data_IF_137024210463
#
_entry.id   IF_137024210463
#
_cell.length_a   1.000
_cell.length_b   1.000
_cell.length_c   1.000
_cell.angle_alpha   90.00
_cell.angle_beta   90.00
_cell.angle_gamma   90.00
#
_symmetry.space_group_name_H-M   'P 1'
#
loop_
_entity.id
_entity.type
_entity.pdbx_description
1 polymer ?
#
# COMPACT_ATOMS: atom_id res chain seq x y z
N UNK A 1 -35.91 20.63 5.77
CA UNK A 1 -34.98 20.45 4.65
C UNK A 1 -35.92 19.71 3.35
N UNK A 2 -35.30 20.82 2.31
CA UNK A 2 -36.23 20.03 1.21
C UNK A 2 -35.78 18.48 0.50
N UNK A 3 -36.39 17.93 0.15
CA UNK A 3 -35.51 16.88 -0.74
C UNK A 3 -35.05 17.29 -1.84
N UNK A 4 -34.61 18.17 -2.49
CA UNK A 4 -33.47 18.89 -3.36
C UNK A 4 -32.64 18.96 -2.22
N UNK A 5 -32.75 19.67 -1.19
CA UNK A 5 -31.56 20.28 -0.24
C UNK A 5 -30.69 19.03 0.28
N UNK A 6 -31.47 17.86 0.52
CA UNK A 6 -31.22 16.56 0.71
C UNK A 6 -30.17 15.80 -0.62
N UNK A 7 -30.49 15.99 -1.79
CA UNK A 7 -29.78 15.60 -2.65
C UNK A 7 -28.48 16.23 -2.67
N UNK A 8 -29.07 17.65 -3.08
CA UNK A 8 -27.39 18.52 -2.94
C UNK A 8 -26.28 18.20 -1.94
N UNK A 9 -27.01 17.92 -1.10
CA UNK A 9 -26.39 17.26 0.67
C UNK A 9 -25.47 15.85 -0.09
N UNK A 10 -26.08 15.24 -0.41
CA UNK A 10 -25.96 13.48 -1.10
C UNK A 10 -24.40 13.70 -2.07
N UNK A 11 -24.91 14.53 -2.88
CA UNK A 11 -24.16 14.81 -4.07
C UNK A 11 -22.50 15.17 -3.52
N UNK A 12 -22.79 16.35 -2.51
CA UNK A 12 -21.78 16.86 -1.57
C UNK A 12 -20.87 15.88 -1.17
N UNK A 13 -21.66 14.82 -0.32
CA UNK A 13 -20.75 14.15 0.79
C UNK A 13 -20.55 13.32 -0.45
N UNK A 14 -20.80 12.60 -1.55
CA UNK A 14 -20.40 11.61 -2.66
C UNK A 14 -19.10 12.35 -2.92
N UNK A 15 -19.02 13.84 -3.64
CA UNK A 15 -17.65 14.65 -4.09
C UNK A 15 -16.64 14.43 -2.95
N UNK A 16 -17.20 14.41 -1.59
CA UNK A 16 -16.04 14.73 -0.66
C UNK A 16 -15.38 13.63 -0.43
N UNK A 17 -15.98 12.56 -0.59
CA UNK A 17 -15.43 11.08 -0.68
C UNK A 17 -15.20 10.40 -2.06
N UNK A 18 -15.16 11.16 -3.02
CA UNK A 18 -14.46 10.59 -4.71
C UNK A 18 -13.19 12.27 -5.00
N UNK A 19 -13.60 13.20 -4.28
CA UNK A 19 -12.79 14.50 -4.68
C UNK A 19 -11.48 14.29 -3.70
N UNK A 20 -11.41 13.28 -2.64
CA UNK A 20 -9.93 13.24 -1.89
C UNK A 20 -9.07 12.61 -2.60
N UNK A 21 -7.81 13.87 -3.14
CA UNK A 21 -6.76 13.75 -3.76
C UNK A 21 -6.47 12.03 -3.34
N UNK A 22 -6.39 11.23 -3.50
CA UNK A 22 -6.22 10.58 -2.98
C UNK A 22 -4.13 10.20 -3.00
N UNK A 23 -3.73 10.83 -2.51
CA UNK A 23 -2.03 10.37 -2.87
C UNK A 23 -1.83 8.98 -3.47
N UNK A 24 -1.83 9.13 -4.44
CA UNK A 24 -1.21 7.84 -5.38
C UNK A 24 0.17 7.62 -4.99
N UNK A 25 0.15 6.53 -3.38
CA UNK A 25 1.41 6.01 -2.99
C UNK A 25 2.40 5.67 -4.12
N UNK A 26 3.76 6.63 -4.12
CA UNK A 26 4.48 7.02 -4.57
C UNK A 26 4.76 5.55 -5.41
N UNK A 27 5.02 5.10 -6.71
CA UNK A 27 5.34 3.80 -7.46
C UNK A 27 6.40 3.24 -6.77
N UNK A 28 7.31 4.21 -6.69
CA UNK A 28 8.68 3.24 -5.71
C UNK A 28 8.33 2.79 -4.49
N UNK A 29 7.13 3.24 -3.81
CA UNK A 29 7.20 3.30 -2.48
C UNK A 29 6.32 1.44 -2.69
N UNK A 30 5.03 1.98 -3.24
CA UNK A 30 3.64 0.78 -3.30
C UNK A 30 4.90 0.00 -4.11
N UNK A 31 5.52 -0.14 -5.07
CA UNK A 31 6.43 -1.10 -5.40
C UNK A 31 7.65 -1.91 -4.51
N UNK A 32 7.60 -1.27 -3.87
CA UNK A 32 8.38 -1.69 -2.48
C UNK A 32 7.94 -2.89 -1.62
N UNK A 33 6.74 -1.83 -1.30
CA UNK A 33 6.05 -2.87 -0.59
C UNK A 33 5.34 -3.88 -1.00
N UNK A 34 4.82 -3.94 -2.25
CA UNK A 34 4.18 -5.16 -3.33
C UNK A 34 5.72 -6.38 -2.69
N UNK A 35 6.63 -5.92 -3.36
CA UNK A 35 8.20 -6.84 -3.01
C UNK A 35 8.15 -7.71 -1.53
N UNK A 36 8.03 -6.57 -0.86
CA UNK A 36 7.96 -6.89 0.76
C UNK A 36 6.98 -7.77 1.32
N UNK A 37 5.60 -7.67 0.48
CA UNK A 37 4.61 -8.69 0.75
C UNK A 37 4.66 -10.07 -0.21
N UNK A 38 4.71 -9.48 -1.57
CA UNK A 38 4.66 -10.85 -2.43
C UNK A 38 5.65 -11.29 -3.08
N UNK A 39 6.86 -10.34 -3.40
CA UNK A 39 7.64 -10.37 -4.11
C UNK A 39 8.99 -11.64 -3.66
N UNK A 40 9.60 -12.07 -4.57
CA UNK A 40 10.80 -13.37 -4.12
C UNK A 40 11.66 -12.25 -3.28
N UNK A 41 12.24 -13.13 -2.23
CA UNK A 41 12.85 -12.27 -0.95
C UNK A 41 14.18 -10.93 -1.73
N UNK A 42 15.33 -12.09 -2.44
CA UNK A 42 16.22 -11.13 -3.31
C UNK A 42 15.89 -10.31 -4.19
N UNK A 43 14.45 -10.20 -4.58
CA UNK A 43 13.94 -8.69 -5.30
C UNK A 43 13.84 -7.68 -4.61
N UNK A 44 13.18 -8.03 -3.34
CA UNK A 44 12.98 -6.95 -2.40
C UNK A 44 14.15 -6.45 -1.87
N UNK A 45 15.27 -7.13 -1.54
CA UNK A 45 16.77 -6.63 -0.94
C UNK A 45 17.76 -5.86 -2.26
N UNK A 46 17.19 -6.45 -3.32
CA UNK A 46 17.80 -5.10 -4.60
C UNK A 46 16.64 -4.37 -4.68
N UNK A 47 15.73 -4.23 -4.14
CA UNK A 47 14.92 -2.92 -4.48
C UNK A 47 15.63 -1.93 -3.19
N UNK A 48 15.76 -2.32 -2.11
CA UNK A 48 16.15 -1.67 -0.96
C UNK A 48 16.93 -0.95 -0.97
N UNK A 49 18.52 -1.57 -1.36
CA UNK A 49 19.41 -1.25 -1.78
C UNK A 49 19.80 -0.03 -2.91
N UNK A 50 18.93 -0.42 -3.53
CA UNK A 50 18.67 1.06 -4.23
C UNK A 50 18.52 2.65 -4.06
N UNK A 51 18.02 2.20 -2.69
CA UNK A 51 17.82 3.68 -2.13
C UNK A 51 18.71 3.76 -0.80
N UNK A 52 18.98 2.95 -0.06
CA UNK A 52 20.10 2.75 0.87
C UNK A 52 21.25 1.45 0.94
N UNK A 53 22.47 2.59 0.82
CA UNK A 53 23.43 1.66 0.33
C UNK A 53 24.39 1.39 2.07
N UNK A 54 23.70 1.91 2.68
CA UNK A 54 24.45 1.90 4.53
C UNK A 54 24.28 0.35 4.97
N UNK A 55 25.24 -0.55 5.22
CA UNK A 55 25.37 -1.82 5.61
C UNK A 55 23.73 -1.98 6.54
N UNK A 56 23.70 -1.64 7.64
CA UNK A 56 22.83 -2.00 8.50
C UNK A 56 20.96 -1.80 8.12
N UNK A 57 20.83 -0.91 7.04
CA UNK A 57 19.30 -0.96 6.80
C UNK A 57 19.21 -2.55 5.94
N UNK A 58 20.12 -3.15 4.88
CA UNK A 58 19.81 -3.83 3.91
C UNK A 58 20.00 -5.35 5.06
N UNK A 59 20.86 -5.40 6.01
CA UNK A 59 20.55 -6.35 7.09
C UNK A 59 19.12 -6.48 7.52
N UNK A 60 18.68 -5.20 8.09
CA UNK A 60 17.08 -5.59 9.05
C UNK A 60 16.57 -5.85 7.51
N UNK A 61 16.38 -5.01 6.41
CA UNK A 61 15.34 -5.65 5.96
C UNK A 61 15.55 -7.31 5.10
N UNK A 62 16.51 -7.74 5.17
CA UNK A 62 16.53 -9.38 5.11
C UNK A 62 15.54 -9.98 6.14
N UNK A 63 16.30 -9.15 7.85
CA UNK A 63 15.51 -9.69 8.67
C UNK A 63 13.57 -10.00 8.90
N UNK A 64 13.30 -8.66 8.32
CA UNK A 64 12.05 -8.19 8.20
C UNK A 64 11.24 -9.05 7.38
N UNK A 65 12.00 -9.27 5.81
CA UNK A 65 11.45 -10.04 5.14
C UNK A 65 11.55 -11.25 5.32
N UNK A 66 12.26 -11.77 6.07
CA UNK A 66 12.49 -13.77 6.24
C UNK A 66 11.59 -13.80 7.53
N UNK A 67 10.67 -12.60 7.77
CA UNK A 67 9.74 -13.08 9.25
C UNK A 67 8.56 -12.68 8.16
N UNK A 68 8.58 -11.74 7.29
CA UNK A 68 7.28 -11.62 6.37
C UNK A 68 6.65 -12.64 5.26
N UNK A 69 8.13 -13.55 4.88
CA UNK A 69 8.06 -14.70 4.19
C UNK A 69 7.17 -15.98 5.12
N UNK A 70 7.74 -16.15 6.12
CA UNK A 70 7.69 -17.58 6.56
C UNK A 70 5.59 -16.87 7.95
N UNK A 71 5.43 -15.66 7.93
CA UNK A 71 4.47 -15.65 9.11
C UNK A 71 3.51 -15.21 8.12
N UNK A 72 3.52 -14.73 6.70
CA UNK A 72 2.17 -14.06 6.37
C UNK A 72 1.78 -15.40 4.98
N UNK A 73 0.87 -15.79 5.29
CA UNK A 73 -0.17 -16.93 4.61
C UNK A 73 -0.39 -16.68 3.54
N UNK A 74 -0.38 -16.91 2.41
CA UNK A 74 -1.45 -16.50 0.85
C UNK A 74 -2.50 -15.56 1.65
N UNK A 75 -3.03 -16.00 2.30
CA UNK A 75 -4.56 -15.60 2.58
C UNK A 75 -4.42 -13.37 3.02
N UNK A 76 -3.10 -13.87 4.02
CA UNK A 76 -2.45 -12.43 4.21
C UNK A 76 -2.05 -11.68 3.69
N UNK A 77 -1.00 -12.08 2.95
CA UNK A 77 -0.40 -12.12 1.76
C UNK A 77 -1.73 -10.85 0.54
N UNK A 78 -2.79 -11.23 -0.08
CA UNK A 78 -3.80 -11.05 -0.88
C UNK A 78 -4.73 -10.19 0.07
N UNK A 79 -5.22 -10.28 1.33
CA UNK A 79 -5.28 -9.29 1.81
C UNK A 79 -5.07 -7.98 2.01
N UNK A 80 -3.82 -8.07 2.25
CA UNK A 80 -2.69 -6.93 2.39
C UNK A 80 -2.47 -6.01 0.92
N UNK A 81 -2.38 -7.25 0.26
CA UNK A 81 -2.36 -6.06 -1.31
C UNK A 81 -3.71 -5.68 -1.35
N UNK A 82 -4.86 -6.17 -1.30
CA UNK A 82 -6.20 -5.73 -1.57
C UNK A 82 -6.22 -4.69 -0.50
N UNK A 83 -5.78 -4.45 0.60
CA UNK A 83 -6.05 -3.13 1.50
C UNK A 83 -4.88 -1.89 0.67
N UNK A 84 -4.04 -2.39 -0.06
CA UNK A 84 -2.88 -1.42 -0.89
C UNK A 84 -3.81 -0.76 -1.62
N UNK A 85 -4.63 -1.90 -2.78
CA UNK A 85 -5.37 -1.13 -3.57
C UNK A 85 -6.60 -0.57 -2.71
N UNK A 86 -7.35 -1.07 -1.99
CA UNK A 86 -8.27 -0.79 -1.38
C UNK A 86 -8.26 0.96 -0.91
N UNK A 87 -7.01 1.09 -0.37
CA UNK A 87 -6.95 2.89 -0.39
C UNK A 87 -6.76 3.91 -1.79
N UNK A 88 -6.72 2.95 -2.83
CA UNK A 88 -7.10 3.68 -4.13
C UNK A 88 -8.19 3.33 -4.40
N UNK A 89 -9.80 3.35 -3.31
CA UNK A 89 -11.24 3.36 -3.65
C UNK A 89 -11.36 4.39 -2.99
N UNK A 90 -11.24 5.31 -3.20
CA UNK A 90 -12.11 6.86 -3.23
C UNK A 90 -13.49 6.11 -3.77
#
# INVERSE_FOLDING_TARGET
MTRAGALLLLCAALLLIAGGKCDDICPPLRDTVDLFISGRHGAYIEQVEKYNKTSDVPETADTLKSYADKSLTAEDKQDALSALVGQAVC
#
